data_IF_797150428578
#
_entry.id   IF_797150428578
#
_cell.length_a   1.000
_cell.length_b   1.000
_cell.length_c   1.000
_cell.angle_alpha   90.00
_cell.angle_beta   90.00
_cell.angle_gamma   90.00
#
_symmetry.space_group_name_H-M   'P 1'
#
loop_
_entity.id
_entity.type
_entity.pdbx_description
1 polymer ?
#
# COMPACT_ATOMS: atom_id res chain seq x y z
N UNK A 1 17.96 -32.10 -6.54
CA UNK A 1 17.79 -31.73 -7.27
C UNK A 1 16.42 -30.45 -7.51
N UNK A 2 15.43 -31.66 -6.94
CA UNK A 2 14.05 -31.73 -6.19
C UNK A 2 13.73 -30.38 -5.55
N UNK A 3 14.95 -30.90 -4.46
CA UNK A 3 14.89 -29.55 -3.14
C UNK A 3 15.15 -28.86 -3.65
N UNK A 4 15.59 -28.27 -4.59
CA UNK A 4 16.21 -26.65 -4.86
C UNK A 4 15.25 -26.37 -6.07
N UNK A 5 14.98 -27.23 -6.70
CA UNK A 5 13.81 -26.76 -7.60
C UNK A 5 12.49 -26.06 -6.81
N UNK A 6 12.41 -26.95 -6.01
CA UNK A 6 11.10 -26.15 -5.17
C UNK A 6 11.19 -25.10 -4.27
N UNK A 7 12.51 -24.22 -3.54
CA UNK A 7 13.04 -23.77 -2.90
C UNK A 7 12.46 -22.28 -3.87
N UNK A 8 13.46 -22.72 -5.24
CA UNK A 8 13.50 -21.51 -6.45
C UNK A 8 12.24 -21.08 -6.89
N UNK A 9 11.15 -22.45 -6.87
CA UNK A 9 9.52 -22.14 -6.97
C UNK A 9 9.14 -20.98 -6.07
N UNK A 10 8.97 -21.74 -4.63
CA UNK A 10 8.19 -21.50 -3.96
C UNK A 10 8.87 -19.56 -3.65
N UNK A 11 9.73 -19.30 -3.77
CA UNK A 11 10.53 -18.14 -3.89
C UNK A 11 10.25 -16.83 -4.83
N UNK A 12 10.08 -17.31 -6.07
CA UNK A 12 9.58 -16.96 -6.94
C UNK A 12 7.84 -16.44 -6.85
N UNK A 13 7.26 -17.39 -6.38
CA UNK A 13 6.06 -17.16 -5.87
C UNK A 13 5.58 -16.17 -4.66
N UNK A 14 6.33 -16.52 -3.35
CA UNK A 14 6.87 -15.61 -2.39
C UNK A 14 7.42 -14.02 -2.42
N UNK A 15 8.02 -13.41 -3.39
CA UNK A 15 8.23 -12.43 -4.33
C UNK A 15 7.44 -12.02 -5.06
N UNK A 16 6.78 -12.58 -5.89
CA UNK A 16 5.01 -12.24 -6.99
C UNK A 16 4.20 -11.63 -5.70
N UNK A 17 3.77 -12.49 -4.29
CA UNK A 17 3.05 -12.23 -3.79
C UNK A 17 3.26 -11.01 -2.53
N UNK A 18 4.57 -10.93 -2.45
CA UNK A 18 5.24 -9.36 -1.93
C UNK A 18 4.68 -8.43 -2.72
N UNK A 19 4.75 -8.22 -4.69
CA UNK A 19 4.74 -6.96 -5.06
C UNK A 19 3.82 -6.95 -4.94
N UNK A 20 2.99 -7.84 -4.95
CA UNK A 20 1.40 -7.80 -4.88
C UNK A 20 0.58 -6.73 -3.68
N UNK A 21 0.94 -7.10 -2.46
CA UNK A 21 1.17 -6.76 -1.46
C UNK A 21 1.53 -4.98 -1.06
N UNK A 22 2.60 -5.25 -1.46
CA UNK A 22 2.97 -3.70 -1.58
C UNK A 22 2.10 -2.77 -2.48
N UNK A 23 1.87 -3.42 -3.90
CA UNK A 23 0.78 -2.56 -4.56
C UNK A 23 -1.02 -2.12 -4.02
N UNK A 24 -1.23 -3.38 -3.36
CA UNK A 24 -2.38 -3.13 -2.25
C UNK A 24 -1.88 -2.36 -1.12
N UNK A 25 -1.05 -2.49 -0.07
CA UNK A 25 -0.23 -1.03 0.43
C UNK A 25 -0.45 0.12 0.27
N UNK A 26 0.00 0.63 -1.22
CA UNK A 26 0.06 1.63 -1.45
C UNK A 26 -1.22 1.87 -1.77
N UNK A 27 -2.06 1.56 -2.52
CA UNK A 27 -3.42 1.39 -3.00
C UNK A 27 -4.30 1.63 -1.65
N UNK A 28 -4.04 0.80 -0.96
CA UNK A 28 -4.48 1.28 0.55
C UNK A 28 -4.49 2.41 1.05
N UNK A 29 -3.70 2.78 1.28
CA UNK A 29 -2.93 4.48 2.11
C UNK A 29 -3.26 5.24 1.04
N UNK A 30 -3.30 5.72 -0.28
CA UNK A 30 -4.19 6.41 -1.13
C UNK A 30 -5.38 6.65 -0.95
N UNK A 31 -6.33 5.43 -0.59
CA UNK A 31 -7.27 5.33 -0.76
C UNK A 31 -7.76 6.88 0.36
N UNK A 32 -9.30 7.60 -0.07
CA UNK A 32 -10.11 8.50 1.22
C UNK A 32 -11.04 7.69 1.48
N UNK A 33 -10.83 5.91 1.89
CA UNK A 33 -11.75 5.52 2.35
C UNK A 33 -11.80 4.71 3.73
N UNK A 34 -10.86 5.22 4.31
CA UNK A 34 -10.58 4.72 5.78
C UNK A 34 -11.52 4.74 7.17
N UNK A 35 -12.13 5.83 6.95
CA UNK A 35 -13.22 6.31 8.00
C UNK A 35 -14.31 6.52 6.48
N UNK A 36 -15.90 6.20 6.88
CA UNK A 36 -16.50 6.68 6.59
C UNK A 36 -17.46 7.44 8.00
N UNK A 37 -17.70 8.92 7.88
CA UNK A 37 -18.70 9.79 8.43
C UNK A 37 -19.57 10.26 7.83
N UNK A 38 -21.09 9.56 7.88
CA UNK A 38 -22.26 9.29 7.50
C UNK A 38 -22.98 10.26 8.90
N UNK A 39 -22.94 11.77 8.55
CA UNK A 39 -23.92 12.24 9.06
C UNK A 39 -25.65 11.95 8.78
N UNK A 40 -26.11 11.48 9.06
CA UNK A 40 -27.62 11.23 8.90
C UNK A 40 -28.55 12.45 8.88
N UNK A 41 -28.82 13.07 7.79
CA UNK A 41 -29.75 14.65 8.41
C UNK A 41 -31.27 14.04 9.36
N UNK A 42 -31.21 14.94 10.44
CA UNK A 42 -32.51 14.68 10.64
C UNK A 42 -33.98 14.82 9.87
N UNK A 43 -33.77 14.04 8.87
CA UNK A 43 -35.30 13.46 8.61
C UNK A 43 -35.96 14.21 7.75
N UNK A 44 -35.24 15.55 7.25
CA UNK A 44 -36.23 16.92 6.57
C UNK A 44 -34.80 17.93 5.49
N UNK A 45 -33.56 17.45 5.46
CA UNK A 45 -32.63 17.85 4.76
C UNK A 45 -32.46 16.73 3.43
N UNK A 46 -32.53 17.24 2.38
CA UNK A 46 -32.26 16.08 1.20
C UNK A 46 -30.75 16.55 0.49
N UNK A 47 -29.85 16.68 1.66
CA UNK A 47 -28.55 16.48 0.69
C UNK A 47 -27.97 15.91 2.05
N UNK A 48 -27.88 14.82 2.09
CA UNK A 48 -26.90 13.63 3.04
C UNK A 48 -25.15 14.41 2.43
N UNK A 49 -24.65 14.76 3.21
CA UNK A 49 -23.51 14.61 3.67
C UNK A 49 -22.83 13.52 4.00
N UNK A 50 -22.01 12.74 2.70
CA UNK A 50 -21.70 11.55 3.37
C UNK A 50 -20.14 11.98 3.13
N UNK A 51 -19.11 11.82 3.90
CA UNK A 51 -17.13 12.43 3.92
C UNK A 51 -17.13 11.45 3.94
N UNK A 52 -15.87 10.68 3.44
CA UNK A 52 -14.76 9.45 3.64
C UNK A 52 -13.80 10.58 3.76
N UNK A 53 -13.25 9.96 4.84
CA UNK A 53 -11.36 10.30 5.38
C UNK A 53 -10.72 9.49 4.73
N UNK A 54 -9.93 9.92 4.29
CA UNK A 54 -8.56 8.59 4.21
C UNK A 54 -7.55 9.38 5.07
N UNK A 55 -6.31 8.62 4.66
CA UNK A 55 -5.13 8.81 5.63
C UNK A 55 -4.56 10.38 5.11
N UNK A 56 -4.53 11.14 3.93
CA UNK A 56 -3.72 12.23 2.91
C UNK A 56 -4.98 13.14 3.16
N UNK A 57 -6.46 12.67 2.37
CA UNK A 57 -7.50 13.34 2.02
C UNK A 57 -8.65 12.79 2.84
N UNK A 58 -9.77 13.77 2.59
CA UNK A 58 -11.22 13.90 2.73
C UNK A 58 -11.52 14.07 1.40
N UNK A 59 -12.94 13.82 0.88
CA UNK A 59 -13.69 14.03 0.25
C UNK A 59 -15.30 13.67 0.82
N UNK A 60 -15.86 14.94 -0.04
CA UNK A 60 -17.22 15.42 0.23
C UNK A 60 -18.21 13.98 -1.01
N UNK A 61 -18.58 13.26 -0.57
CA UNK A 61 -19.73 12.47 -1.49
C UNK A 61 -18.47 11.74 -2.42
N UNK A 62 -17.31 11.38 -1.98
CA UNK A 62 -16.57 10.79 -2.85
C UNK A 62 -15.69 11.86 -4.33
N UNK A 63 -16.34 13.18 -4.46
CA UNK A 63 -15.91 13.47 -5.59
C UNK A 63 -15.59 14.64 -5.73
N UNK A 64 -15.38 15.31 -4.06
CA UNK A 64 -14.90 16.83 -4.35
C UNK A 64 -13.72 16.26 -2.81
N UNK A 65 -12.34 15.97 -3.19
CA UNK A 65 -11.53 15.50 -2.32
C UNK A 65 -10.49 16.41 -2.03
N UNK A 66 -10.29 17.02 -0.78
CA UNK A 66 -9.29 17.72 -0.47
C UNK A 66 -8.25 17.57 0.07
N UNK A 67 -6.84 18.15 0.32
CA UNK A 67 -5.74 17.39 1.42
C UNK A 67 -6.01 17.39 3.05
N UNK A 68 -5.87 16.68 3.99
CA UNK A 68 -6.65 16.58 5.27
C UNK A 68 -5.49 17.62 6.31
N UNK A 69 -6.00 18.73 6.45
CA UNK A 69 -5.24 19.89 6.67
C UNK A 69 -5.04 18.79 8.28
N UNK A 70 -3.14 19.55 8.86
CA UNK A 70 -2.28 19.45 9.68
C UNK A 70 -3.40 19.54 11.01
N UNK A 71 -4.31 20.27 10.98
CA UNK A 71 -4.82 20.50 12.50
C UNK A 71 -5.81 19.96 13.23
N UNK A 72 -6.51 19.28 11.93
CA UNK A 72 -7.87 17.98 12.01
C UNK A 72 -6.88 16.44 12.05
N UNK A 73 -5.69 16.26 11.88
CA UNK A 73 -5.50 15.08 12.29
C UNK A 73 -5.44 14.48 13.21
N UNK A 74 -6.49 13.52 13.66
CA UNK A 74 -6.79 12.50 15.21
C UNK A 74 -4.98 12.31 15.51
N UNK A 75 -4.79 11.99 16.83
CA UNK A 75 -3.50 11.27 17.05
C UNK A 75 -3.76 9.96 16.25
N UNK A 76 -4.58 9.14 16.24
CA UNK A 76 -4.79 7.70 15.52
C UNK A 76 -4.42 7.86 14.36
N UNK A 77 -4.91 9.10 13.71
CA UNK A 77 -4.35 8.69 11.99
C UNK A 77 -2.79 9.34 11.53
N UNK A 78 -2.41 10.07 12.29
CA UNK A 78 -1.23 10.36 12.66
C UNK A 78 -0.31 8.72 12.71
N UNK A 79 -0.14 7.93 13.69
CA UNK A 79 0.16 6.74 14.23
C UNK A 79 -0.19 5.83 12.91
N UNK A 80 -1.66 5.72 12.10
CA UNK A 80 -1.54 5.41 10.91
C UNK A 80 -0.93 5.26 9.83
N UNK A 81 -0.72 6.34 9.56
CA UNK A 81 0.19 7.16 8.54
C UNK A 81 1.84 6.80 8.68
N UNK A 82 2.09 7.17 10.09
CA UNK A 82 3.64 6.99 10.14
C UNK A 82 4.17 5.12 10.24
N UNK A 83 2.99 4.06 10.86
CA UNK A 83 3.04 2.88 10.18
C UNK A 83 3.06 2.36 9.05
N UNK A 84 1.93 2.98 8.28
CA UNK A 84 1.97 2.72 6.73
C UNK A 84 2.64 2.96 6.02
N UNK A 85 3.73 3.89 5.80
CA UNK A 85 4.65 4.64 5.49
C UNK A 85 5.75 3.26 5.82
N UNK A 86 6.06 3.48 7.10
CA UNK A 86 6.78 2.26 7.30
C UNK A 86 7.24 1.07 7.00
N UNK A 87 5.82 0.44 6.91
CA UNK A 87 5.12 -0.66 6.26
C UNK A 87 5.86 -0.62 4.56
N UNK A 88 5.67 0.40 3.62
CA UNK A 88 5.75 0.60 2.73
C UNK A 88 7.33 0.39 2.51
N UNK A 89 8.32 1.31 3.16
CA UNK A 89 9.78 1.17 3.41
C UNK A 89 10.36 -0.55 3.63
N UNK A 90 10.20 -1.16 4.63
CA UNK A 90 10.20 -2.08 4.74
C UNK A 90 10.04 -2.94 3.57
N UNK A 91 8.59 -3.12 3.20
CA UNK A 91 8.22 -4.13 2.17
C UNK A 91 8.95 -3.81 0.98
N UNK A 92 9.26 -2.50 0.84
CA UNK A 92 9.78 -2.19 -0.78
C UNK A 92 11.55 -2.66 -0.67
N UNK A 93 11.94 -2.35 0.45
CA UNK A 93 13.58 -3.01 0.96
C UNK A 93 13.58 -4.36 0.74
N UNK A 94 12.62 -5.04 1.46
CA UNK A 94 12.73 -6.54 1.08
C UNK A 94 11.94 -7.14 -0.34
N UNK A 95 11.44 -6.60 -1.00
CA UNK A 95 11.30 -6.08 -2.34
C UNK A 95 12.32 -6.48 -2.97
N UNK A 96 13.45 -5.25 -3.28
CA UNK A 96 14.33 -5.02 -3.79
C UNK A 96 15.83 -6.49 -3.54
N UNK A 97 15.75 -6.56 -2.04
CA UNK A 97 16.82 -7.15 -2.13
C UNK A 97 16.58 -8.69 -2.80
N UNK A 98 15.31 -8.94 -2.64
CA UNK A 98 14.34 -10.29 -3.18
C UNK A 98 14.83 -10.68 -4.73
N UNK A 99 14.27 -9.07 -5.32
CA UNK A 99 14.89 -9.27 -6.86
C UNK A 99 16.08 -9.17 -6.94
N UNK A 100 17.33 -8.40 -6.30
CA UNK A 100 18.77 -8.94 -6.66
C UNK A 100 19.04 -10.47 -6.46
N UNK A 101 18.31 -11.04 -5.29
CA UNK A 101 18.72 -12.73 -4.95
C UNK A 101 18.42 -13.27 -6.25
N UNK A 102 16.93 -13.27 -7.28
CA UNK A 102 16.98 -13.40 -8.20
C UNK A 102 17.77 -12.80 -9.28
N UNK A 103 18.53 -12.17 -9.25
CA UNK A 103 19.11 -11.38 -10.52
C UNK A 103 20.79 -11.95 -10.52
N UNK A 104 20.63 -11.71 -9.55
CA UNK A 104 22.39 -12.29 -9.56
C UNK A 104 22.79 -13.33 -9.92
N UNK A 105 21.99 -14.72 -9.74
CA UNK A 105 22.45 -15.99 -10.89
C UNK A 105 21.67 -15.76 -12.33
N UNK A 106 21.49 -15.03 -12.53
CA UNK A 106 21.12 -14.61 -14.15
C UNK A 106 22.41 -14.14 -15.13
N UNK A 107 22.94 -13.39 -14.07
CA UNK A 107 23.99 -13.13 -14.37
C UNK A 107 25.15 -13.68 -15.19
N UNK A 108 25.50 -14.37 -13.59
CA UNK A 108 26.49 -15.56 -13.86
C UNK A 108 26.41 -16.47 -14.61
N UNK A 109 25.01 -16.78 -15.62
CA UNK A 109 25.21 -17.47 -16.69
C UNK A 109 25.28 -16.78 -17.47
N UNK A 110 25.56 -15.24 -17.98
CA UNK A 110 26.11 -15.13 -19.05
C UNK A 110 27.87 -15.06 -18.78
N UNK A 111 28.49 -16.39 -19.08
CA UNK A 111 30.08 -15.61 -18.83
C UNK A 111 30.68 -15.05 -20.02
N UNK A 112 31.16 -13.85 -19.96
CA UNK A 112 31.49 -12.91 -20.62
C UNK A 112 32.28 -13.86 -21.69
N UNK A 113 31.73 -14.07 -22.94
CA UNK A 113 32.54 -14.65 -24.30
C UNK A 113 33.67 -13.15 -24.48
N UNK A 114 34.82 -13.23 -23.73
CA UNK A 114 35.72 -12.49 -24.07
C UNK A 114 36.73 -13.16 -24.77
#
# INVERSE_FOLDING_TARGET
>A
RVLRDSITTSYKVGLAALGIGIMMNIGGVASPGWMLVDRTPLLWLKNSLSWTIGLWKFCNNGIDCEDLPDAVITISLKVCRAFSILGILFNGFAFILGAIFLVLPMIDRFPNKV
#
